data_IF_205216173972
#
_entry.id   IF_205216173972
#
_cell.length_a   1.000
_cell.length_b   1.000
_cell.length_c   1.000
_cell.angle_alpha   90.00
_cell.angle_beta   90.00
_cell.angle_gamma   90.00
#
_symmetry.space_group_name_H-M   'P 1'
#
loop_
_entity.id
_entity.type
_entity.pdbx_description
1 polymer ?
#
# COMPACT_ATOMS: atom_id res chain seq x y z
N UNK A 1 -3.75 -4.26 -18.66
CA UNK A 1 -4.04 -3.34 -17.25
C UNK A 1 -5.23 -3.81 -16.37
N UNK A 2 -5.97 -4.40 -16.83
CA UNK A 2 -7.59 -4.38 -15.97
C UNK A 2 -6.84 -5.73 -14.77
N UNK A 3 -6.58 -6.84 -15.17
CA UNK A 3 -6.00 -7.67 -14.23
C UNK A 3 -4.85 -7.20 -12.83
N UNK A 4 -4.05 -6.28 -13.38
CA UNK A 4 -3.21 -5.59 -12.70
C UNK A 4 -3.98 -4.65 -11.27
N UNK A 5 -5.36 -3.65 -12.30
CA UNK A 5 -5.92 -3.08 -11.17
C UNK A 5 -7.00 -3.36 -10.61
N UNK A 6 -7.47 -5.10 -10.86
CA UNK A 6 -8.48 -5.93 -10.25
C UNK A 6 -7.41 -6.46 -8.77
N UNK A 7 -5.97 -6.63 -9.02
CA UNK A 7 -5.56 -7.16 -8.02
C UNK A 7 -4.93 -6.26 -7.15
N UNK A 8 -4.81 -4.68 -8.08
CA UNK A 8 -4.21 -3.67 -6.92
C UNK A 8 -5.87 -3.47 -6.20
N UNK A 9 -7.23 -3.43 -5.90
CA UNK A 9 -8.27 -2.95 -5.57
C UNK A 9 -8.29 -4.49 -4.67
N UNK A 10 -7.92 -5.52 -5.11
CA UNK A 10 -8.41 -6.62 -4.09
C UNK A 10 -7.79 -6.58 -2.90
N UNK A 11 -6.09 -5.84 -3.10
CA UNK A 11 -5.19 -5.64 -2.02
C UNK A 11 -5.58 -4.74 -0.77
N UNK A 12 -6.38 -3.51 -1.92
CA UNK A 12 -6.35 -2.24 -1.28
C UNK A 12 -8.18 -2.44 -0.04
N UNK A 13 -9.07 -3.73 -0.70
CA UNK A 13 -10.13 -3.92 0.16
C UNK A 13 -9.93 -4.91 1.11
N UNK A 14 -9.19 -5.79 1.06
CA UNK A 14 -8.34 -7.11 2.06
C UNK A 14 -7.31 -6.74 2.53
N UNK A 15 -6.08 -6.00 2.44
CA UNK A 15 -5.21 -6.21 3.18
C UNK A 15 -4.52 -7.38 2.64
N UNK A 16 -4.87 -8.09 1.78
CA UNK A 16 -3.94 -9.32 1.37
C UNK A 16 -3.40 -8.73 0.03
N UNK A 17 -1.78 -9.37 -0.42
CA UNK A 17 -2.13 -9.05 -1.83
C UNK A 17 -2.90 -9.49 -2.94
N UNK A 18 -3.10 -8.78 -3.27
CA UNK A 18 -3.85 -9.27 -5.00
C UNK A 18 -2.60 -9.58 -5.99
N UNK A 19 -3.20 -11.19 -6.95
CA UNK A 19 -1.88 -11.54 -7.51
C UNK A 19 -2.04 -11.47 -9.11
N UNK A 20 -1.51 -10.76 -9.63
CA UNK A 20 -1.68 -10.87 -11.24
C UNK A 20 -0.86 -11.30 -11.82
N UNK A 21 -0.84 -12.14 -12.90
CA UNK A 21 0.11 -12.88 -13.90
C UNK A 21 -0.12 -12.70 -15.16
N UNK A 22 0.90 -11.85 -15.88
CA UNK A 22 0.94 -11.69 -17.20
C UNK A 22 2.07 -12.00 -18.11
N UNK A 23 1.54 -12.03 -19.24
CA UNK A 23 2.78 -11.93 -20.13
C UNK A 23 4.19 -11.47 -20.17
N UNK A 24 5.52 -11.57 -20.90
CA UNK A 24 6.03 -10.63 -20.72
C UNK A 24 5.65 -9.11 -22.02
N UNK A 25 6.78 -8.24 -22.06
CA UNK A 25 6.70 -7.47 -22.86
C UNK A 25 5.72 -6.81 -22.49
N UNK A 26 4.36 -6.56 -23.67
CA UNK A 26 3.33 -6.28 -23.85
C UNK A 26 2.28 -5.83 -22.46
N UNK A 27 2.30 -7.51 -21.90
CA UNK A 27 1.50 -7.94 -20.76
C UNK A 27 1.91 -6.94 -19.39
N UNK A 28 3.14 -6.74 -19.68
CA UNK A 28 4.13 -6.12 -18.09
C UNK A 28 3.84 -4.35 -18.37
N UNK A 29 3.91 -4.36 -19.57
CA UNK A 29 3.64 -2.49 -20.02
C UNK A 29 2.16 -2.09 -19.61
N UNK A 30 1.56 -3.38 -19.96
CA UNK A 30 -0.21 -2.50 -19.57
C UNK A 30 -0.63 -2.72 -18.13
N UNK A 31 0.40 -3.81 -17.30
CA UNK A 31 -0.12 -4.31 -15.63
C UNK A 31 1.02 -2.92 -15.28
N UNK A 32 1.78 -2.16 -15.29
CA UNK A 32 2.46 -1.28 -14.71
C UNK A 32 1.77 0.15 -14.52
N UNK A 33 0.57 -0.03 -14.62
CA UNK A 33 -0.28 1.20 -14.22
C UNK A 33 -0.97 0.91 -12.46
N UNK A 34 -1.37 -0.45 -12.68
CA UNK A 34 -1.64 -1.15 -11.66
C UNK A 34 -0.06 -1.05 -10.34
N UNK A 35 0.65 -1.53 -10.97
CA UNK A 35 1.92 -1.29 -10.45
C UNK A 35 1.82 -0.54 -9.23
N UNK A 36 2.13 1.12 -10.47
CA UNK A 36 1.73 2.50 -9.80
C UNK A 36 0.97 2.57 -8.91
N UNK A 37 -0.10 2.60 -9.55
CA UNK A 37 -1.32 3.13 -8.35
C UNK A 37 -1.22 2.17 -6.68
N UNK A 38 -0.74 1.24 -6.92
CA UNK A 38 -0.66 -0.12 -5.59
C UNK A 38 0.79 0.89 -4.87
N UNK A 39 1.37 1.47 -5.48
CA UNK A 39 2.84 1.57 -4.81
C UNK A 39 2.44 3.13 -4.22
N UNK A 40 1.77 3.89 -5.50
CA UNK A 40 1.39 5.21 -4.48
C UNK A 40 0.17 5.28 -3.47
N UNK A 41 -0.14 4.62 -3.55
CA UNK A 41 -1.76 4.08 -2.67
C UNK A 41 -1.01 3.30 -1.49
N UNK A 42 -0.02 2.27 -1.29
CA UNK A 42 0.97 2.16 -0.31
C UNK A 42 -0.55 0.33 -0.36
N UNK A 43 -1.13 0.07 -1.42
CA UNK A 43 -1.84 -1.43 -1.70
C UNK A 43 -0.34 -2.57 -1.58
N UNK A 44 -0.89 -3.53 -0.85
CA UNK A 44 -0.12 -4.65 -1.29
C UNK A 44 -0.58 -5.52 -2.45
N UNK A 45 0.36 -6.18 -3.28
CA UNK A 45 0.02 -6.30 -4.32
C UNK A 45 1.71 -7.45 -5.02
N UNK A 46 1.44 -8.56 -5.55
CA UNK A 46 2.41 -9.25 -6.38
C UNK A 46 1.98 -9.21 -7.80
N UNK A 47 2.81 -8.61 -8.74
CA UNK A 47 2.69 -9.21 -10.10
C UNK A 47 4.03 -9.85 -10.34
N UNK A 48 3.35 -11.47 -11.15
CA UNK A 48 4.04 -12.31 -11.85
C UNK A 48 4.25 -11.95 -12.82
N UNK A 49 5.29 -12.17 -14.10
CA UNK A 49 5.60 -11.61 -15.43
C UNK A 49 6.33 -12.94 -15.97
N UNK A 50 5.79 -13.24 -16.62
CA UNK A 50 6.71 -14.44 -17.75
C UNK A 50 7.66 -13.75 -18.37
N UNK A 51 8.88 -14.38 -18.48
CA UNK A 51 10.29 -13.80 -19.03
C UNK A 51 10.71 -14.53 -20.51
N UNK A 52 11.37 -14.32 -21.36
CA UNK A 52 12.58 -14.96 -22.04
C UNK A 52 13.37 -16.09 -21.60
N UNK A 53 13.27 -17.02 -22.01
CA UNK A 53 14.26 -17.75 -21.57
C UNK A 53 15.81 -17.46 -21.04
N UNK A 54 16.35 -17.89 -20.09
CA UNK A 54 17.78 -17.46 -19.66
C UNK A 54 18.71 -17.64 -21.19
N UNK A 55 18.61 -18.56 -21.60
CA UNK A 55 19.34 -18.65 -23.04
C UNK A 55 19.25 -17.55 -24.17
N UNK A 56 18.48 -17.38 -24.28
CA UNK A 56 18.16 -16.22 -25.08
C UNK A 56 18.67 -15.03 -24.80
N UNK A 57 18.23 -14.63 -23.55
CA UNK A 57 18.65 -13.13 -22.71
C UNK A 57 19.53 -12.39 -23.31
N UNK A 58 19.48 -10.87 -23.65
CA UNK A 58 20.77 -10.08 -23.77
C UNK A 58 20.93 -10.41 -25.82
N UNK A 59 19.69 -10.79 -26.12
CA UNK A 59 19.72 -11.04 -27.65
C UNK A 59 18.89 -10.38 -28.58
N UNK A 60 18.46 -9.47 -27.66
CA UNK A 60 17.61 -9.58 -28.14
C UNK A 60 15.91 -9.51 -28.52
N UNK A 61 15.62 -10.74 -27.57
CA UNK A 61 14.91 -11.69 -27.96
C UNK A 61 13.34 -10.83 -27.90
N UNK A 62 12.30 -12.13 -28.36
CA UNK A 62 11.25 -11.31 -29.03
C UNK A 62 10.42 -10.80 -27.52
N UNK A 63 10.36 -9.58 -27.42
CA UNK A 63 9.35 -9.37 -26.08
C UNK A 63 10.01 -8.97 -24.50
N UNK A 64 11.43 -8.94 -24.80
CA UNK A 64 12.18 -9.38 -24.10
C UNK A 64 12.44 -8.12 -23.29
N UNK A 65 12.64 -7.61 -21.81
CA UNK A 65 12.93 -6.34 -21.15
C UNK A 65 13.27 -6.34 -19.75
N UNK A 66 13.97 -5.73 -19.72
CA UNK A 66 14.40 -5.38 -18.24
C UNK A 66 13.76 -4.82 -17.09
N UNK A 67 13.02 -6.13 -16.66
CA UNK A 67 11.43 -5.88 -15.39
C UNK A 67 12.39 -5.06 -14.23
N UNK A 68 13.82 -5.15 -13.81
CA UNK A 68 14.05 -5.03 -12.72
C UNK A 68 14.54 -3.22 -13.15
N UNK A 69 14.98 -2.85 -14.08
CA UNK A 69 14.61 -1.25 -14.30
C UNK A 69 13.71 -0.58 -14.90
N UNK A 70 12.74 -1.14 -14.90
CA UNK A 70 10.93 -0.92 -15.48
C UNK A 70 10.56 -0.89 -13.97
N UNK A 71 10.58 -1.41 -13.07
CA UNK A 71 9.57 -1.31 -12.15
C UNK A 71 10.40 -1.24 -10.80
N UNK A 72 11.58 -0.94 -11.05
CA UNK A 72 12.38 -0.22 -9.45
C UNK A 72 12.07 0.84 -8.87
N UNK A 73 11.88 1.51 -9.09
CA UNK A 73 11.16 2.78 -8.75
C UNK A 73 9.74 3.22 -8.35
N UNK A 74 9.18 1.79 -8.54
CA UNK A 74 7.77 1.85 -8.47
C UNK A 74 7.01 0.50 -7.72
N UNK A 75 7.85 -0.40 -7.33
CA UNK A 75 7.50 -1.57 -6.66
C UNK A 75 8.70 -1.22 -4.97
N UNK A 76 8.19 -2.15 -4.39
CA UNK A 76 9.23 -2.44 -3.11
C UNK A 76 10.47 -3.42 -3.49
N UNK A 77 10.12 -4.30 -4.63
CA UNK A 77 11.19 -5.46 -4.83
C UNK A 77 10.79 -5.78 -6.55
N UNK A 78 11.62 -6.00 -7.12
CA UNK A 78 11.76 -6.15 -8.31
C UNK A 78 12.87 -7.34 -8.22
N UNK A 79 12.40 -8.65 -9.05
CA UNK A 79 13.53 -9.78 -9.16
C UNK A 79 12.95 -10.51 -10.20
N UNK A 80 14.28 -11.28 -10.72
CA UNK A 80 13.80 -12.34 -11.49
C UNK A 80 14.01 -13.66 -10.76
N UNK A 81 13.13 -14.67 -10.82
CA UNK A 81 13.38 -16.12 -10.22
C UNK A 81 14.56 -16.67 -11.35
N UNK A 82 15.67 -17.54 -10.88
CA UNK A 82 16.28 -18.05 -11.91
C UNK A 82 16.53 -19.77 -11.74
N UNK A 83 15.35 -19.79 -10.55
CA UNK A 83 15.74 -21.54 -10.13
C UNK A 83 14.29 -21.70 -9.93
N UNK A 84 13.69 -22.94 -10.41
CA UNK A 84 12.63 -23.69 -10.16
C UNK A 84 12.34 -24.00 -8.33
N UNK A 85 13.68 -24.44 -8.34
CA UNK A 85 13.34 -25.06 -5.96
C UNK A 85 13.40 -23.75 -5.35
N UNK A 86 13.56 -22.65 -5.73
CA UNK A 86 13.22 -21.27 -5.19
C UNK A 86 12.27 -20.88 -5.31
N UNK A 87 11.37 -20.85 -5.99
CA UNK A 87 9.76 -20.33 -6.46
C UNK A 87 9.41 -20.05 -5.20
N UNK A 88 9.47 -21.15 -3.64
CA UNK A 88 8.35 -20.91 -2.63
C UNK A 88 9.32 -19.80 -2.00
N UNK A 89 10.66 -19.95 -1.78
CA UNK A 89 11.36 -18.79 -1.16
C UNK A 89 10.72 -17.52 -1.45
N UNK A 90 10.59 -16.94 -2.89
CA UNK A 90 10.69 -15.89 -3.42
C UNK A 90 9.22 -15.55 -3.49
N UNK A 91 8.29 -16.62 -3.70
CA UNK A 91 6.73 -16.04 -3.59
C UNK A 91 6.99 -15.62 -1.66
N UNK A 92 7.28 -16.47 -0.81
CA UNK A 92 7.16 -16.00 0.53
C UNK A 92 7.65 -14.97 1.55
N UNK A 93 9.16 -14.60 0.42
CA UNK A 93 9.42 -12.98 0.76
C UNK A 93 8.80 -12.32 -0.03
N UNK A 94 8.09 -12.22 -1.22
CA UNK A 94 7.42 -11.23 -1.86
C UNK A 94 6.06 -10.95 -1.48
N UNK A 95 5.53 -12.06 -0.18
CA UNK A 95 3.89 -11.64 0.29
C UNK A 95 4.52 -11.09 1.54
N UNK A 96 5.85 -11.86 2.27
CA UNK A 96 6.16 -10.40 3.10
C UNK A 96 6.33 -9.12 3.04
N UNK A 97 7.35 -9.23 1.90
CA UNK A 97 7.66 -7.39 1.39
C UNK A 97 6.57 -6.43 1.18
N UNK A 98 5.18 -7.75 0.48
CA UNK A 98 4.14 -6.54 -0.19
C UNK A 98 3.21 -6.28 1.46
N UNK A 99 3.45 -7.08 2.60
CA UNK A 99 2.54 -6.87 3.38
C UNK A 99 2.75 -6.04 4.76
N UNK A 100 4.27 -6.28 4.61
CA UNK A 100 4.89 -5.48 5.87
C UNK A 100 5.81 -4.00 6.11
N UNK A 101 5.77 -3.29 6.82
CA UNK A 101 5.70 -2.02 7.51
C UNK A 101 4.78 -1.04 6.21
N UNK A 102 5.54 -0.24 5.57
CA UNK A 102 4.34 0.52 4.26
C UNK A 102 4.49 -0.76 3.04
N UNK A 103 3.35 -1.33 3.28
CA UNK A 103 2.85 -1.97 2.18
C UNK A 103 3.11 -1.43 0.47
N UNK A 104 2.88 -2.41 -0.12
CA UNK A 104 3.37 -2.53 -1.18
C UNK A 104 3.12 -3.19 -2.66
N UNK A 105 3.35 -2.56 -3.65
CA UNK A 105 3.77 -3.44 -4.82
C UNK A 105 5.18 -4.90 -4.81
N UNK A 106 5.17 -5.92 -5.29
CA UNK A 106 6.65 -6.60 -5.44
C UNK A 106 6.25 -7.17 -7.00
N UNK A 107 7.35 -6.82 -7.39
CA UNK A 107 7.40 -7.63 -8.83
C UNK A 107 8.08 -8.72 -9.07
N UNK A 108 7.74 -10.22 -9.38
CA UNK A 108 8.54 -11.17 -9.53
C UNK A 108 8.47 -11.67 -11.21
N UNK A 109 9.62 -11.55 -12.08
CA UNK A 109 9.62 -12.34 -13.63
C UNK A 109 10.26 -13.87 -13.11
N UNK A 110 9.81 -14.14 -14.06
CA UNK A 110 9.76 -15.93 -14.16
C UNK A 110 10.22 -16.43 -15.39
N UNK A 111 11.61 -16.76 -15.92
CA UNK A 111 11.84 -17.08 -17.10
C UNK A 111 10.75 -18.49 -17.70
N UNK A 112 11.12 -18.48 -19.12
CA UNK A 112 10.05 -19.23 -19.58
C UNK A 112 10.53 -20.97 -19.14
N UNK A 113 11.81 -20.65 -19.61
CA UNK A 113 12.67 -22.27 -19.30
C UNK A 113 12.69 -22.83 -17.64
N UNK A 114 12.57 -21.79 -16.44
CA UNK A 114 12.14 -21.83 -14.92
C UNK A 114 10.84 -22.58 -15.01
N UNK A 115 9.76 -21.97 -15.79
CA UNK A 115 8.00 -22.10 -15.60
C UNK A 115 8.08 -23.49 -16.22
N UNK A 116 8.51 -24.19 -17.33
CA UNK A 116 8.54 -25.36 -17.88
C UNK A 116 9.31 -26.71 -16.84
N UNK A 117 10.07 -26.48 -15.85
CA UNK A 117 11.08 -27.23 -14.94
C UNK A 117 10.10 -27.55 -13.93
N UNK A 118 10.20 -28.97 -13.22
CA UNK A 118 9.41 -29.63 -12.51
C UNK A 118 10.32 -29.54 -11.15
N UNK A 119 10.12 -29.51 -9.85
CA UNK A 119 10.96 -29.98 -8.92
C UNK A 119 10.06 -30.08 -7.25
N UNK A 120 11.04 -31.23 -6.78
CA UNK A 120 10.63 -31.99 -5.47
C UNK A 120 10.97 -30.27 -4.67
N UNK A 121 9.62 -29.82 -3.57
CA UNK A 121 10.29 -29.05 -2.37
C UNK A 121 9.51 -29.67 -1.99
N UNK A 122 9.64 -29.03 -0.07
CA UNK A 122 8.97 -28.96 0.81
C UNK A 122 8.37 -28.11 1.33
N UNK A 123 6.95 -28.27 1.76
CA UNK A 123 6.07 -27.86 2.62
C UNK A 123 6.44 -25.87 3.19
N UNK A 124 7.13 -26.01 3.62
CA UNK A 124 7.88 -25.08 4.96
C UNK A 124 7.82 -24.07 5.02
N UNK A 125 7.50 -22.90 3.88
CA UNK A 125 6.97 -21.65 4.20
C UNK A 125 6.00 -20.99 4.45
N UNK A 126 5.81 -20.95 5.73
CA UNK A 126 4.59 -20.16 6.30
C UNK A 126 4.88 -18.91 6.82
N UNK A 127 3.78 -17.90 5.99
CA UNK A 127 4.58 -16.25 5.93
C UNK A 127 3.42 -15.80 6.90
N UNK A 128 3.75 -14.98 8.00
CA UNK A 128 2.94 -14.01 8.57
C UNK A 128 3.09 -12.70 8.13
N UNK A 129 2.26 -11.93 7.88
CA UNK A 129 2.80 -10.11 8.67
C UNK A 129 3.43 -10.06 9.53
N UNK A 130 4.34 -9.13 9.54
CA UNK A 130 5.29 -8.67 10.46
C UNK A 130 4.51 -7.30 10.69
N UNK A 131 3.55 -7.61 12.26
CA UNK A 131 3.32 -5.71 12.88
C UNK A 131 4.52 -5.42 13.49
N UNK A 132 5.01 -4.24 13.18
CA UNK A 132 5.68 -3.55 14.53
C UNK A 132 5.15 -3.62 15.67
N UNK A 133 5.15 -3.91 17.06
CA UNK A 133 4.68 -3.23 18.13
C UNK A 133 4.77 -2.16 18.35
N UNK A 134 3.48 -1.13 18.58
CA UNK A 134 4.03 0.32 19.34
C UNK A 134 4.64 0.37 20.38
N UNK A 135 4.99 1.96 20.28
CA UNK A 135 6.34 1.85 21.54
C UNK A 135 5.46 1.72 22.81
N UNK A 136 6.10 1.52 23.90
CA UNK A 136 5.83 1.65 25.40
C UNK A 136 4.91 3.08 25.68
N UNK A 137 3.56 2.90 26.43
CA UNK A 137 3.96 3.98 27.23
C UNK A 137 2.87 5.24 25.82
N UNK A 138 2.51 4.87 24.73
CA UNK A 138 2.04 5.94 23.08
C UNK A 138 0.93 6.21 23.77
N UNK A 139 -0.08 5.47 23.92
CA UNK A 139 -1.59 5.31 24.76
C UNK A 139 -1.12 6.66 25.74
N UNK A 140 -0.07 6.48 27.08
CA UNK A 140 -0.11 7.78 28.01
C UNK A 140 0.53 9.00 27.40
N UNK A 141 1.47 9.22 26.53
CA UNK A 141 1.82 10.67 25.71
C UNK A 141 0.70 10.71 24.65
N UNK A 142 -0.16 9.90 23.86
CA UNK A 142 -1.15 10.28 23.03
C UNK A 142 -2.50 11.30 23.98
N UNK A 143 -2.63 10.27 24.88
CA UNK A 143 -3.66 10.98 25.97
C UNK A 143 -3.00 12.83 26.70
N UNK A 144 -2.20 12.15 27.02
CA UNK A 144 -1.39 13.86 27.71
C UNK A 144 -1.52 14.68 26.36
N UNK A 145 -1.10 14.48 25.08
CA UNK A 145 -1.46 15.28 23.96
C UNK A 145 -2.91 16.10 24.30
N UNK A 146 -3.87 15.03 24.02
CA UNK A 146 -5.07 15.82 23.79
C UNK A 146 -5.38 16.46 25.22
N UNK A 147 -5.03 15.93 26.55
CA UNK A 147 -5.39 16.86 27.83
C UNK A 147 -4.95 17.97 27.02
N UNK A 148 -4.29 18.24 26.81
CA UNK A 148 -3.36 20.04 26.90
C UNK A 148 -3.90 20.14 25.89
N UNK A 149 -4.49 20.04 24.49
CA UNK A 149 -5.29 20.75 23.43
C UNK A 149 -6.37 20.94 23.38
N UNK A 150 -6.66 22.53 22.60
CA UNK A 150 -8.02 22.81 22.71
C UNK A 150 -8.84 22.73 21.60
N UNK A 151 -8.00 22.42 20.36
CA UNK A 151 -8.13 22.23 18.68
C UNK A 151 -7.69 20.96 18.39
N UNK A 152 -7.66 20.09 18.68
CA UNK A 152 -7.49 18.69 18.35
C UNK A 152 -7.87 18.38 16.53
N UNK A 153 -7.30 18.07 15.77
CA UNK A 153 -8.18 17.47 14.74
C UNK A 153 -7.12 16.25 14.36
N UNK A 154 -7.99 14.63 14.05
CA UNK A 154 -7.40 13.52 13.67
C UNK A 154 -7.52 13.67 11.60
N UNK A 155 -6.50 12.89 11.28
CA UNK A 155 -5.88 12.81 10.20
C UNK A 155 -5.58 11.28 10.10
N UNK A 156 -6.25 10.83 8.95
CA UNK A 156 -6.58 9.51 9.22
C UNK A 156 -5.98 9.14 7.42
N UNK A 157 -5.50 7.72 7.24
CA UNK A 157 -5.35 7.93 5.82
C UNK A 157 -3.81 5.99 5.79
N UNK A 158 -3.61 6.10 4.53
CA UNK A 158 -2.63 4.73 4.72
C UNK A 158 -3.07 3.57 3.99
N UNK A 159 -2.46 2.57 4.08
CA UNK A 159 -3.05 1.43 3.88
C UNK A 159 -4.33 0.78 4.50
N UNK A 160 -4.39 -0.63 4.33
CA UNK A 160 -6.04 -1.15 4.84
C UNK A 160 -6.35 -0.66 6.79
N UNK A 161 -7.36 0.03 6.60
CA UNK A 161 -8.24 -0.42 7.93
C UNK A 161 -9.10 -1.44 8.44
N UNK A 162 -8.63 -2.08 9.42
CA UNK A 162 -9.51 -3.21 9.73
C UNK A 162 -11.45 -2.50 10.25
N UNK A 163 -11.99 -3.02 9.76
CA UNK A 163 -14.01 -2.35 10.27
C UNK A 163 -13.52 -2.26 11.32
N UNK A 164 -13.02 -2.89 12.57
CA UNK A 164 -13.35 -3.13 13.99
C UNK A 164 -12.61 -1.73 14.20
N UNK A 165 -11.10 -0.81 13.38
CA UNK A 165 -10.71 0.36 13.74
C UNK A 165 -11.15 1.52 13.33
N UNK A 166 -11.61 0.87 12.43
CA UNK A 166 -12.36 2.58 11.71
C UNK A 166 -13.94 2.41 13.00
N UNK A 167 -14.80 1.81 13.17
CA UNK A 167 -15.06 1.82 14.68
C UNK A 167 -14.94 2.64 15.42
N UNK A 168 -14.29 1.86 16.66
CA UNK A 168 -13.47 2.23 17.48
C UNK A 168 -13.03 3.75 17.24
N UNK A 169 -12.61 4.06 16.67
CA UNK A 169 -12.33 5.71 15.82
C UNK A 169 -13.29 6.38 15.57
N UNK A 170 -14.80 5.74 15.19
CA UNK A 170 -15.84 6.74 15.15
C UNK A 170 -16.35 7.00 16.73
N UNK A 171 -16.50 5.89 17.20
CA UNK A 171 -17.04 6.13 18.98
C UNK A 171 -15.73 7.01 19.50
N UNK A 172 -14.43 6.69 19.06
CA UNK A 172 -13.63 7.99 20.21
C UNK A 172 -14.03 9.26 19.80
N UNK A 173 -13.76 9.82 18.65
CA UNK A 173 -13.97 11.20 17.85
C UNK A 173 -15.08 11.63 18.57
N UNK A 174 -16.44 10.43 18.24
CA UNK A 174 -18.03 11.22 18.86
C UNK A 174 -18.04 11.64 19.67
N UNK A 175 -17.31 10.73 20.76
CA UNK A 175 -17.03 10.79 22.90
C UNK A 175 -16.63 11.84 22.44
N UNK A 176 -15.45 12.19 22.10
CA UNK A 176 -14.69 13.12 22.85
C UNK A 176 -15.05 14.89 21.98
N UNK A 177 -15.92 14.96 21.00
CA UNK A 177 -16.21 15.85 19.77
C UNK A 177 -15.17 16.07 18.72
N UNK A 178 -14.12 15.24 18.54
CA UNK A 178 -13.04 15.76 17.55
C UNK A 178 -13.13 15.41 16.23
N UNK A 179 -12.84 16.71 16.18
CA UNK A 179 -13.26 16.22 14.40
C UNK A 179 -11.72 15.60 13.27
N UNK A 180 -12.39 14.47 12.13
CA UNK A 180 -11.64 13.48 11.97
C UNK A 180 -11.79 14.00 10.25
N UNK A 181 -10.72 14.35 9.62
CA UNK A 181 -10.57 14.16 8.24
C UNK A 181 -9.44 12.82 7.48
N UNK A 182 -10.18 12.51 6.23
CA UNK A 182 -9.01 11.61 5.66
C UNK A 182 -8.44 12.15 4.97
N UNK A 183 -7.33 11.03 4.27
CA UNK A 183 -6.16 11.32 3.26
C UNK A 183 -6.89 11.18 1.93
N UNK A 184 -5.82 11.87 0.92
CA UNK A 184 -6.44 11.65 -0.53
C UNK A 184 -6.91 10.21 -1.13
N UNK A 185 -7.95 9.69 -1.03
CA UNK A 185 -8.64 8.65 -1.83
C UNK A 185 -8.68 7.83 -0.87
N UNK A 186 -9.08 8.18 0.13
CA UNK A 186 -9.69 7.22 1.45
C UNK A 186 -11.18 7.36 2.49
N UNK A 187 -11.63 8.01 1.53
CA UNK A 187 -13.13 8.47 2.06
C UNK A 187 -13.76 7.29 2.62
N UNK A 188 -13.41 5.61 2.43
CA UNK A 188 -13.80 5.01 2.66
C UNK A 188 -13.27 3.95 3.85
N UNK A 189 -12.50 4.50 4.51
CA UNK A 189 -12.27 4.22 5.97
C UNK A 189 -12.95 5.14 7.27
N UNK A 190 -13.67 5.94 6.94
CA UNK A 190 -14.69 6.31 8.00
C UNK A 190 -15.89 7.07 7.80
N UNK A 191 -16.83 7.22 8.33
CA UNK A 191 -18.39 7.18 8.49
C UNK A 191 -18.46 8.95 8.10
N UNK A 192 -18.36 8.89 6.75
CA UNK A 192 -18.62 10.28 5.90
C UNK A 192 -20.28 11.23 5.89
N UNK A 193 -21.09 10.64 6.48
CA UNK A 193 -22.10 11.38 7.54
C UNK A 193 -22.25 11.14 9.13
N UNK A 194 -20.86 11.08 9.48
CA UNK A 194 -20.60 11.26 10.84
C UNK A 194 -20.74 12.90 11.31
N UNK A 195 -21.12 13.42 12.13
CA UNK A 195 -20.93 14.83 12.88
C UNK A 195 -19.89 15.40 12.50
N UNK A 196 -18.62 14.32 13.23
CA UNK A 196 -17.39 14.35 13.40
C UNK A 196 -16.19 14.77 12.25
N UNK A 197 -16.82 14.05 10.90
CA UNK A 197 -16.23 14.13 9.91
C UNK A 197 -16.44 15.15 9.11
N UNK A 198 -15.23 15.96 8.90
CA UNK A 198 -14.77 17.22 8.57
C UNK A 198 -14.42 17.34 6.58
N UNK A 199 -14.29 16.34 6.40
CA UNK A 199 -14.09 16.20 4.81
C UNK A 199 -12.92 15.42 4.37
N UNK A 200 -12.25 15.67 3.51
CA UNK A 200 -11.10 15.03 2.36
C UNK A 200 -10.05 15.94 2.18
N UNK A 201 -8.80 15.35 2.69
CA UNK A 201 -7.47 16.13 2.10
C UNK A 201 -7.31 15.78 0.65
N UNK A 202 -7.15 16.55 0.14
CA UNK A 202 -6.29 15.93 -1.73
C UNK A 202 -6.50 17.16 -2.68
N UNK A 203 -7.00 16.73 -4.06
CA UNK A 203 -7.15 18.08 -4.61
C UNK A 203 -7.97 19.17 -4.85
N UNK A 204 -8.88 19.03 -3.91
CA UNK A 204 -9.84 19.87 -3.62
C UNK A 204 -10.12 19.74 -1.74
N UNK A 205 -9.66 20.80 -1.36
CA UNK A 205 -9.76 20.50 -0.20
C UNK A 205 -11.13 22.32 0.23
N UNK A 206 -12.18 21.77 1.38
CA UNK A 206 -12.73 23.09 1.05
C UNK A 206 -12.31 23.61 2.55
N UNK A 207 -12.82 25.06 1.93
CA UNK A 207 -11.93 25.74 2.84
C UNK A 207 -12.68 26.11 4.60
N UNK A 208 -13.39 25.27 4.60
CA UNK A 208 -13.56 25.33 6.13
C UNK A 208 -12.47 24.20 6.40
N UNK A 209 -11.89 23.23 6.00
CA UNK A 209 -11.37 22.03 6.67
C UNK A 209 -10.01 22.73 6.40
N UNK A 210 -9.37 23.42 5.80
CA UNK A 210 -8.29 24.41 5.56
C UNK A 210 -7.69 25.08 6.65
N UNK A 211 -9.49 26.26 7.06
CA UNK A 211 -9.31 26.81 8.11
C UNK A 211 -9.44 25.83 9.51
N UNK A 212 -9.68 24.65 9.57
CA UNK A 212 -9.54 24.00 10.51
C UNK A 212 -8.34 23.52 11.42
N UNK A 213 -7.66 22.73 9.98
CA UNK A 213 -6.23 22.80 10.03
C UNK A 213 -5.32 23.68 10.24
N UNK A 214 -5.48 24.77 9.34
CA UNK A 214 -4.86 26.05 10.20
C UNK A 214 -4.88 26.81 11.70
N UNK A 215 -6.35 26.56 12.74
CA UNK A 215 -6.27 26.56 13.69
C UNK A 215 -5.94 25.31 14.72
N UNK A 216 -5.60 24.66 14.27
CA UNK A 216 -5.57 23.20 14.76
C UNK A 216 -4.34 23.41 15.77
N UNK A 217 -4.02 22.94 17.51
CA UNK A 217 -2.99 23.08 18.05
C UNK A 217 -2.64 21.72 18.28
N UNK A 218 -3.09 20.42 17.60
CA UNK A 218 -3.17 18.98 17.68
C UNK A 218 -3.13 18.52 16.57
N UNK A 219 -2.38 17.72 15.95
CA UNK A 219 -3.05 17.09 14.94
C UNK A 219 -2.40 15.63 15.39
N UNK A 220 -3.13 14.18 15.35
CA UNK A 220 -3.03 13.55 15.09
C UNK A 220 -3.60 12.41 13.87
N UNK A 221 -1.88 12.05 13.43
CA UNK A 221 -2.03 11.63 12.03
C UNK A 221 -1.99 9.81 12.12
N UNK A 222 -3.04 9.55 11.82
CA UNK A 222 -2.97 8.19 11.50
C UNK A 222 -2.51 7.09 10.57
N UNK A 223 -1.95 6.56 10.15
CA UNK A 223 -1.62 5.71 8.62
C UNK A 223 -1.22 6.51 7.69
N UNK A 224 -1.14 7.71 8.08
CA UNK A 224 -1.19 8.68 7.11
C UNK A 224 0.31 9.22 6.52
N UNK A 225 0.89 9.49 5.12
CA UNK A 225 2.25 9.52 5.21
C UNK A 225 1.81 11.35 4.69
N UNK A 226 1.10 11.99 4.69
CA UNK A 226 1.08 13.56 4.80
C UNK A 226 2.12 13.78 3.72
N UNK A 227 1.87 13.13 2.90
CA UNK A 227 2.39 13.19 1.25
C UNK A 227 1.79 14.26 0.51
N UNK A 228 2.31 15.07 -0.66
CA UNK A 228 2.15 15.66 -1.34
C UNK A 228 0.67 16.24 -1.48
N UNK A 229 -0.19 15.02 -2.27
CA UNK A 229 -1.56 15.38 -2.42
C UNK A 229 -2.60 15.81 -0.95
N UNK A 230 -2.08 15.06 0.16
CA UNK A 230 -2.34 15.46 1.37
C UNK A 230 -2.09 16.89 2.02
N UNK A 231 -0.86 17.39 1.78
CA UNK A 231 -0.67 18.29 2.09
C UNK A 231 -0.62 19.64 1.32
N UNK A 232 -1.31 19.69 0.00
CA UNK A 232 -1.29 20.32 -1.08
C UNK A 232 0.21 20.85 -1.71
N UNK A 233 0.78 20.01 -1.99
CA UNK A 233 2.51 20.66 -1.95
C UNK A 233 3.36 20.98 -0.83
N UNK A 234 2.90 20.40 0.27
CA UNK A 234 4.18 20.40 1.45
C UNK A 234 3.63 21.56 2.08
N UNK A 235 2.40 23.00 1.61
CA UNK A 235 2.26 23.86 2.56
C UNK A 235 1.12 24.34 3.26
N UNK A 236 0.29 22.69 3.52
CA UNK A 236 -0.86 23.50 4.55
C UNK A 236 -0.66 22.73 6.43
N UNK A 237 0.76 22.10 6.40
CA UNK A 237 1.10 21.54 7.50
C UNK A 237 2.96 22.07 7.94
#
# INVERSE_FOLDING_TARGET
>A
AGAANMAEAYGKLTGNPGIALVTRGPGACHASIGVHIAYQDSTPMILIIGQVSQATRDREAFQEINYQAMFSSISKWCVEIDSVERIPEYIARAYNLATSGRTGPVVLSIPENVLSQTAEISDSYSTQPYAAAPERNVDIKVKNYFSESQKPLIIIGGAVWPEEASANLLLFATKHSIPVAVGFRRQDIFDNKSQVFCGSLGTSVSSSLLQRINEADLLLVIGSRLGDMTTQGYEIF
#
